data_IF_850314506744
#
_entry.id   IF_850314506744
#
_cell.length_a   1.000
_cell.length_b   1.000
_cell.length_c   1.000
_cell.angle_alpha   90.00
_cell.angle_beta   90.00
_cell.angle_gamma   90.00
#
_symmetry.space_group_name_H-M   'P 1'
#
loop_
_entity.id
_entity.type
_entity.pdbx_description
1 polymer ?
#
# COMPACT_ATOMS: atom_id res chain seq x y z
N UNK A 1 22.91 3.22 -0.96
CA UNK A 1 22.36 5.02 -1.07
C UNK A 1 20.70 4.84 -0.62
N UNK A 2 19.57 4.83 -0.96
CA UNK A 2 18.33 4.56 -0.53
C UNK A 2 18.17 4.40 0.85
N UNK A 3 18.63 3.68 1.48
CA UNK A 3 18.24 3.48 3.18
C UNK A 3 19.35 4.00 3.84
N UNK A 4 20.22 5.11 3.12
CA UNK A 4 21.47 5.51 4.02
C UNK A 4 20.71 6.40 4.98
N UNK A 5 19.93 7.27 4.63
CA UNK A 5 19.39 8.18 6.10
C UNK A 5 18.26 7.63 6.25
N UNK A 6 17.65 6.69 6.21
CA UNK A 6 16.30 5.91 6.84
C UNK A 6 16.14 5.43 7.90
N UNK A 7 15.35 5.98 9.23
CA UNK A 7 15.16 5.71 10.31
C UNK A 7 13.82 4.85 10.34
N UNK A 8 13.70 3.65 11.11
CA UNK A 8 12.71 2.49 11.39
C UNK A 8 12.44 3.09 12.49
N UNK A 9 11.02 3.43 12.68
CA UNK A 9 10.31 3.93 13.87
C UNK A 9 9.24 2.74 14.60
N UNK A 10 9.29 1.87 13.86
CA UNK A 10 8.40 0.54 14.26
C UNK A 10 8.82 -0.46 13.21
N UNK A 11 8.16 -2.00 14.14
CA UNK A 11 8.11 -3.25 13.64
C UNK A 11 6.70 -3.85 13.94
N UNK A 12 6.05 -4.40 12.94
CA UNK A 12 4.78 -4.94 12.80
C UNK A 12 4.00 -4.38 11.90
N UNK A 13 3.09 -5.60 11.38
CA UNK A 13 1.82 -5.02 10.50
C UNK A 13 0.51 -5.24 10.77
N UNK A 14 -0.49 -4.82 11.23
CA UNK A 14 -1.58 -5.64 11.49
C UNK A 14 -2.86 -5.21 10.44
N UNK A 15 -1.67 -5.53 9.32
CA UNK A 15 -2.94 -5.37 7.33
C UNK A 15 -3.18 -6.77 7.51
N UNK A 16 -2.97 -7.57 7.71
CA UNK A 16 -2.98 -9.18 7.09
C UNK A 16 -3.37 -9.49 6.03
N UNK A 17 -2.67 -8.74 5.09
CA UNK A 17 -2.84 -9.00 3.84
C UNK A 17 -2.26 -10.44 3.32
N UNK A 18 -2.60 -11.09 2.30
CA UNK A 18 -2.84 -12.62 2.01
C UNK A 18 -0.96 -12.88 1.82
N UNK A 19 -0.57 -11.70 0.88
CA UNK A 19 0.22 -11.96 0.42
C UNK A 19 1.63 -11.88 0.84
N UNK A 20 1.33 -11.27 2.03
CA UNK A 20 2.79 -10.40 2.94
C UNK A 20 3.01 -11.18 3.77
N UNK A 21 4.26 -11.70 4.21
CA UNK A 21 5.01 -12.17 5.56
C UNK A 21 5.47 -11.30 6.45
N UNK A 22 4.84 -9.97 6.93
CA UNK A 22 5.97 -9.62 7.79
C UNK A 22 4.70 -9.95 8.69
N UNK A 23 3.63 -10.04 8.97
CA UNK A 23 3.05 -10.38 10.25
C UNK A 23 4.01 -12.22 10.78
N UNK A 24 4.21 -12.38 9.75
CA UNK A 24 4.74 -14.18 10.10
C UNK A 24 6.34 -13.72 10.87
N UNK A 25 6.80 -12.50 9.90
CA UNK A 25 8.52 -12.25 10.38
C UNK A 25 8.46 -11.18 11.48
N UNK A 26 7.82 -10.60 11.57
CA UNK A 26 7.49 -9.23 12.34
C UNK A 26 6.81 -9.46 13.35
N UNK A 27 5.80 -10.20 13.42
CA UNK A 27 4.24 -10.41 14.13
C UNK A 27 3.23 -9.01 13.76
N UNK A 28 2.28 -9.82 14.09
CA UNK A 28 1.08 -8.91 13.93
C UNK A 28 0.59 -7.44 14.51
N UNK A 29 1.57 -7.57 16.06
CA UNK A 29 1.33 -6.27 16.80
C UNK A 29 2.45 -5.31 16.76
N UNK A 30 1.99 -3.67 16.44
CA UNK A 30 3.06 -3.07 16.27
C UNK A 30 3.97 -2.87 17.84
N UNK A 31 5.44 -2.86 17.32
CA UNK A 31 6.15 -2.97 18.87
C UNK A 31 7.08 -1.87 17.89
N UNK A 32 6.59 -0.65 18.56
CA UNK A 32 7.39 0.61 18.36
C UNK A 32 8.92 1.63 18.91
N UNK A 33 9.39 1.52 18.55
CA UNK A 33 10.72 2.50 19.18
C UNK A 33 10.45 3.80 20.45
N UNK A 34 10.92 3.82 21.20
CA UNK A 34 10.79 5.34 22.24
C UNK A 34 11.15 6.43 21.41
N UNK A 35 10.51 7.62 21.57
CA UNK A 35 10.74 8.78 20.99
C UNK A 35 12.60 9.29 20.94
N UNK A 36 12.63 9.22 22.67
CA UNK A 36 14.28 9.30 22.62
C UNK A 36 14.93 8.38 21.62
N UNK A 37 14.65 7.22 21.67
CA UNK A 37 15.92 6.15 20.91
C UNK A 37 15.18 6.78 19.10
N UNK A 38 14.48 6.66 18.88
CA UNK A 38 14.24 7.71 17.09
C UNK A 38 15.06 8.83 17.00
N UNK A 39 14.68 9.91 18.20
CA UNK A 39 16.01 11.18 18.15
C UNK A 39 17.54 10.74 17.95
N UNK A 40 17.70 10.01 18.91
CA UNK A 40 19.25 9.32 19.18
C UNK A 40 19.70 9.29 17.74
N UNK A 41 19.21 8.43 17.48
CA UNK A 41 19.48 7.39 15.86
C UNK A 41 19.59 8.47 14.66
N UNK A 42 18.58 9.42 14.70
CA UNK A 42 18.86 10.43 13.71
C UNK A 42 19.51 11.65 13.43
N UNK A 43 20.25 11.88 15.54
CA UNK A 43 21.15 12.93 15.74
C UNK A 43 22.72 11.84 15.32
N UNK A 44 22.81 10.76 15.23
CA UNK A 44 23.67 10.15 14.84
C UNK A 44 23.92 9.92 13.26
N UNK A 45 22.58 10.17 12.74
CA UNK A 45 22.84 9.97 11.06
C UNK A 45 22.92 11.51 10.62
N UNK A 46 23.11 12.34 11.37
CA UNK A 46 23.34 14.02 11.18
C UNK A 46 24.75 13.98 11.29
N UNK A 47 25.43 13.78 11.94
CA UNK A 47 26.94 13.55 11.97
C UNK A 47 27.72 13.24 11.18
N UNK A 48 26.95 12.44 10.22
CA UNK A 48 27.79 11.48 9.04
C UNK A 48 28.21 12.74 8.17
N UNK A 49 29.49 12.42 7.18
CA UNK A 49 30.02 13.23 6.83
C UNK A 49 28.96 14.33 5.69
N UNK A 50 28.16 12.78 5.09
CA UNK A 50 27.56 13.22 3.69
C UNK A 50 25.97 13.60 3.89
N UNK A 51 25.58 13.57 5.04
CA UNK A 51 24.36 14.37 5.07
C UNK A 51 23.89 15.15 4.98
N UNK A 52 23.04 15.87 3.94
CA UNK A 52 22.95 17.08 3.88
C UNK A 52 21.59 17.73 4.06
N UNK A 53 21.22 17.54 5.62
CA UNK A 53 19.89 17.62 6.19
C UNK A 53 18.46 16.72 5.92
N UNK A 54 18.14 16.16 4.59
CA UNK A 54 16.90 15.25 4.36
C UNK A 54 17.57 13.54 4.98
N UNK A 55 16.49 13.15 5.39
CA UNK A 55 15.85 12.15 6.13
C UNK A 55 14.99 11.14 5.02
N UNK A 56 15.71 9.94 4.33
CA UNK A 56 15.16 10.04 3.16
C UNK A 56 13.77 9.25 3.07
N UNK A 57 13.87 8.14 4.74
CA UNK A 57 12.78 7.47 5.36
C UNK A 57 13.13 7.87 6.75
N UNK A 58 11.09 8.07 7.36
CA UNK A 58 10.90 7.79 9.05
C UNK A 58 9.76 7.30 9.18
N UNK A 59 9.82 5.83 9.03
CA UNK A 59 9.12 4.81 8.53
C UNK A 59 8.97 3.62 9.26
N UNK A 60 8.19 2.90 8.81
CA UNK A 60 8.32 1.15 8.99
C UNK A 60 7.57 0.24 8.21
N UNK A 61 7.00 -0.86 8.53
CA UNK A 61 6.65 -1.76 7.47
C UNK A 61 5.26 -1.06 6.66
N UNK A 62 4.47 -0.31 7.05
CA UNK A 62 3.61 0.82 7.02
C UNK A 62 3.76 2.11 7.74
N UNK A 63 4.21 3.68 6.99
CA UNK A 63 4.45 4.75 7.98
C UNK A 63 3.59 5.13 8.97
N UNK A 64 2.13 4.79 8.69
CA UNK A 64 0.81 5.46 9.55
C UNK A 64 0.75 4.54 10.88
N UNK A 65 1.40 3.47 10.81
CA UNK A 65 1.09 2.41 12.54
C UNK A 65 1.93 2.99 13.38
N UNK A 66 2.69 3.83 13.79
CA UNK A 66 3.40 3.83 14.77
C UNK A 66 2.55 4.26 15.86
N UNK A 67 2.95 3.13 17.34
CA UNK A 67 2.18 2.95 18.79
C UNK A 67 0.66 2.70 18.36
N UNK A 68 0.00 2.32 17.30
CA UNK A 68 -1.23 1.56 16.83
C UNK A 68 -1.33 0.46 17.59
N UNK A 69 -2.19 0.33 19.03
CA UNK A 69 -2.39 -1.21 19.13
C UNK A 69 -3.89 -1.03 19.70
N UNK A 70 -4.55 -2.35 19.98
CA UNK A 70 -5.41 -2.32 20.84
C UNK A 70 -5.75 -1.52 21.71
N UNK A 71 -6.95 -1.26 22.03
CA UNK A 71 -7.78 0.00 23.10
C UNK A 71 -7.32 -1.07 24.50
N UNK A 72 -8.28 -2.75 24.44
CA UNK A 72 -8.06 -3.17 25.10
C UNK A 72 -6.99 -4.39 24.92
N UNK A 73 -5.80 -4.82 25.31
CA UNK A 73 -4.90 -5.86 25.33
C UNK A 73 -5.51 -7.34 25.46
N UNK A 74 -6.28 -7.44 26.67
CA UNK A 74 -6.56 -8.62 26.70
C UNK A 74 -7.37 -9.40 25.86
N UNK A 75 -8.82 -8.33 25.03
CA UNK A 75 -9.08 -8.83 24.07
C UNK A 75 -8.47 -9.37 22.78
N UNK A 76 -7.09 -8.70 22.71
CA UNK A 76 -6.03 -9.03 21.65
C UNK A 76 -5.34 -10.00 21.89
N UNK A 77 -4.94 -10.59 22.85
CA UNK A 77 -4.13 -11.80 23.59
C UNK A 77 -5.16 -13.21 22.59
N UNK A 78 -6.45 -12.95 22.87
CA UNK A 78 -7.37 -13.84 22.87
C UNK A 78 -8.11 -13.94 21.14
N UNK A 79 -7.47 -12.98 20.39
CA UNK A 79 -8.09 -12.50 19.09
C UNK A 79 -7.48 -13.28 18.03
N UNK A 80 -8.61 -13.98 17.29
CA UNK A 80 -8.12 -14.90 16.29
C UNK A 80 -8.04 -14.22 14.99
N UNK A 81 -8.53 -13.36 14.90
CA UNK A 81 -8.58 -12.52 13.25
C UNK A 81 -7.11 -12.17 12.95
N UNK A 82 -6.90 -12.65 11.50
CA UNK A 82 -5.40 -12.45 10.48
C UNK A 82 -5.22 -11.27 10.52
N UNK A 83 -6.50 -9.92 10.27
CA UNK A 83 -5.92 -8.55 10.01
C UNK A 83 -6.73 -8.00 10.82
N UNK A 84 -6.33 -6.92 11.58
CA UNK A 84 -6.92 -5.66 12.63
C UNK A 84 -7.68 -4.76 11.42
N UNK A 85 -7.86 -4.98 9.76
CA UNK A 85 -8.18 -3.44 9.22
C UNK A 85 -8.93 -4.58 8.21
N UNK A 86 -9.03 -5.89 8.08
CA UNK A 86 -9.95 -6.06 6.60
C UNK A 86 -10.63 -7.47 7.89
N UNK A 87 -12.28 -7.65 7.06
CA UNK A 87 -12.70 -6.52 5.83
C UNK A 87 -13.00 -5.20 6.53
N UNK A 88 -13.03 -5.00 7.41
CA UNK A 88 -13.42 -3.65 8.12
C UNK A 88 -12.23 -3.29 9.22
N UNK A 89 -12.06 -2.21 9.94
CA UNK A 89 -11.22 -2.26 10.57
C UNK A 89 -11.83 -2.25 11.70
N UNK A 90 -10.91 -3.05 13.21
CA UNK A 90 -11.51 -3.58 14.73
C UNK A 90 -11.91 -2.40 15.31
N UNK A 91 -13.15 -2.60 15.59
CA UNK A 91 -13.37 -1.54 16.95
C UNK A 91 -12.61 -1.49 18.35
N UNK A 92 -11.75 -2.40 18.18
CA UNK A 92 -11.13 -2.23 19.51
C UNK A 92 -9.45 -1.64 19.12
N UNK A 93 -9.34 -1.59 17.81
CA UNK A 93 -8.16 -1.43 16.89
C UNK A 93 -7.81 0.40 17.34
N UNK A 94 -6.91 1.15 18.06
CA UNK A 94 -6.66 2.89 18.18
C UNK A 94 -5.89 2.89 16.84
N UNK A 95 -6.29 3.89 15.84
CA UNK A 95 -6.13 4.66 14.62
C UNK A 95 -5.81 6.48 15.03
N UNK A 96 -5.10 6.30 16.05
CA UNK A 96 -4.88 7.55 16.56
C UNK A 96 -3.05 7.91 16.11
N UNK A 97 -3.31 9.04 15.33
CA UNK A 97 -2.04 9.13 14.69
C UNK A 97 -1.37 10.61 14.99
N UNK A 98 -1.71 11.18 16.13
CA UNK A 98 -0.86 11.78 17.32
C UNK A 98 0.42 11.85 17.76
N UNK A 99 0.71 10.32 18.32
CA UNK A 99 2.32 9.23 18.43
C UNK A 99 3.01 9.86 17.53
N UNK A 100 2.42 9.55 16.31
CA UNK A 100 3.67 9.55 15.37
C UNK A 100 3.94 11.27 14.50
N UNK A 101 2.70 12.55 14.90
CA UNK A 101 2.78 13.91 13.99
C UNK A 101 3.63 14.22 15.33
N UNK A 102 3.99 13.62 16.73
CA UNK A 102 5.20 14.10 17.50
C UNK A 102 6.28 13.82 17.46
N UNK A 103 6.46 12.87 17.00
CA UNK A 103 7.76 12.42 16.36
C UNK A 103 7.93 13.08 15.31
N UNK A 104 7.07 13.50 14.07
CA UNK A 104 7.45 13.88 13.04
C UNK A 104 8.04 16.04 13.32
N UNK A 105 6.92 16.35 14.58
CA UNK A 105 7.48 17.70 14.75
C UNK A 105 8.71 17.85 15.48
N UNK A 106 9.21 16.48 16.58
CA UNK A 106 10.38 16.49 17.09
C UNK A 106 11.45 16.10 15.97
N UNK A 107 11.07 15.55 15.42
CA UNK A 107 12.62 15.21 14.30
C UNK A 107 12.60 16.58 13.28
N UNK A 108 11.68 17.38 12.81
CA UNK A 108 11.70 18.24 12.05
C UNK A 108 12.29 19.58 12.65
N UNK A 109 12.52 19.73 14.17
CA UNK A 109 12.41 20.65 14.97
C UNK A 109 14.30 20.57 15.47
N UNK A 110 14.75 19.78 14.88
CA UNK A 110 16.05 19.26 15.03
C UNK A 110 17.44 20.33 14.30
N UNK A 111 18.01 21.35 14.74
CA UNK A 111 18.79 22.12 13.94
C UNK A 111 19.69 21.54 13.30
N UNK A 112 19.64 21.80 11.96
CA UNK A 112 19.96 20.71 10.65
C UNK A 112 19.57 20.09 9.80
N UNK A 113 18.54 19.31 10.57
CA UNK A 113 17.29 18.96 9.34
C UNK A 113 16.36 19.81 8.93
N UNK A 114 16.16 19.77 7.52
CA UNK A 114 16.04 20.76 6.47
C UNK A 114 14.44 20.06 6.22
N UNK A 115 14.08 18.57 6.04
CA UNK A 115 12.72 17.83 5.89
C UNK A 115 13.12 15.96 6.10
N UNK A 116 11.87 15.62 7.08
CA UNK A 116 11.82 14.58 6.88
C UNK A 116 11.41 13.77 5.77
N UNK A 117 11.66 12.88 5.11
CA UNK A 117 10.85 12.28 4.26
C UNK A 117 10.13 11.29 4.74
N UNK A 118 8.74 10.66 3.88
CA UNK A 118 8.10 9.00 4.39
C UNK A 118 8.23 8.43 2.66
N UNK A 119 9.36 7.66 2.42
CA UNK A 119 9.75 6.80 1.61
C UNK A 119 9.30 5.98 1.96
N UNK A 120 8.40 5.38 2.61
CA UNK A 120 7.33 4.01 3.72
C UNK A 120 5.79 3.99 2.77
N UNK A 121 5.58 2.51 2.22
CA UNK A 121 4.04 2.65 1.99
C UNK A 121 3.11 3.59 2.94
N UNK A 122 1.96 3.88 3.07
CA UNK A 122 1.11 3.86 4.21
C UNK A 122 -0.54 3.17 3.26
N UNK A 123 -1.01 3.42 4.49
CA UNK A 123 -2.69 2.82 4.55
C UNK A 123 -3.66 3.76 4.80
N UNK A 124 -4.67 4.03 2.85
CA UNK A 124 -5.34 4.83 2.89
C UNK A 124 -6.71 4.57 3.76
N UNK A 125 -6.90 3.39 3.95
CA UNK A 125 -7.80 2.63 4.10
C UNK A 125 -7.61 2.99 5.67
N UNK A 126 -6.64 3.46 6.86
CA UNK A 126 -6.39 4.13 8.23
C UNK A 126 -6.68 5.28 7.89
N UNK A 127 -6.54 5.99 6.88
CA UNK A 127 -6.64 7.82 6.50
C UNK A 127 -8.26 7.68 6.42
N UNK A 128 -9.35 7.19 5.86
CA UNK A 128 -10.41 7.07 5.25
C UNK A 128 -10.95 6.72 6.51
N UNK A 129 -10.74 6.09 7.28
CA UNK A 129 -11.41 5.39 8.51
C UNK A 129 -12.21 6.35 9.38
N UNK A 130 -12.94 6.57 9.95
CA UNK A 130 -13.78 7.53 10.61
C UNK A 130 -13.96 6.72 11.93
N UNK A 131 -13.58 7.02 12.52
CA UNK A 131 -13.80 6.55 14.16
C UNK A 131 -15.01 6.90 15.14
N UNK A 132 -15.29 6.10 16.25
CA UNK A 132 -16.27 6.97 16.80
C UNK A 132 -15.64 8.23 17.68
N UNK A 133 -14.79 8.43 17.99
CA UNK A 133 -13.90 9.32 18.57
C UNK A 133 -13.20 10.77 17.86
N UNK A 134 -14.08 11.68 17.94
CA UNK A 134 -13.78 13.06 17.16
C UNK A 134 -12.58 13.23 16.92
N UNK A 135 -11.65 13.27 18.65
CA UNK A 135 -9.82 13.62 18.50
C UNK A 135 -9.20 12.80 17.48
N UNK A 136 -9.56 11.36 17.62
CA UNK A 136 -9.03 10.52 16.28
C UNK A 136 -9.09 10.64 15.21
N UNK A 137 -10.24 10.93 14.54
CA UNK A 137 -10.55 11.72 13.85
C UNK A 137 -10.16 12.90 12.64
N UNK A 138 -10.13 14.01 14.13
CA UNK A 138 -9.04 15.21 13.29
C UNK A 138 -7.90 14.85 13.66
N UNK A 139 -6.92 14.22 14.48
CA UNK A 139 -5.75 13.91 14.19
C UNK A 139 -5.32 12.72 12.68
N UNK A 140 -6.21 11.98 11.91
CA UNK A 140 -5.96 11.53 10.88
C UNK A 140 -6.22 12.54 10.29
N UNK A 141 -7.06 13.66 9.79
CA UNK A 141 -7.13 14.35 9.37
C UNK A 141 -5.60 15.39 8.72
N UNK A 142 -4.93 15.90 10.54
CA UNK A 142 -4.17 16.28 10.68
C UNK A 142 -2.60 15.88 9.81
N UNK A 143 -2.15 14.22 10.32
CA UNK A 143 -1.88 13.68 9.62
C UNK A 143 -1.47 13.51 8.24
N UNK A 144 -2.87 13.35 7.58
CA UNK A 144 -3.12 13.25 6.11
C UNK A 144 -2.54 14.60 5.41
N UNK A 145 -2.68 15.57 5.70
CA UNK A 145 -2.37 17.10 5.49
C UNK A 145 -1.15 17.08 5.42
N UNK A 146 -0.35 17.16 6.67
CA UNK A 146 0.72 17.56 6.96
C UNK A 146 1.71 16.09 6.31
N UNK A 147 1.60 14.47 6.15
CA UNK A 147 2.58 13.66 5.27
C UNK A 147 2.47 14.24 4.22
N UNK A 148 1.05 14.68 3.45
CA UNK A 148 1.54 15.21 1.68
C UNK A 148 2.00 16.54 1.46
N UNK A 149 2.23 17.76 2.63
CA UNK A 149 2.30 18.85 2.31
C UNK A 149 3.80 18.96 2.89
N UNK A 150 4.56 18.20 3.81
CA UNK A 150 6.01 18.47 4.12
C UNK A 150 6.66 17.08 4.21
N UNK A 151 6.21 16.10 4.06
CA UNK A 151 7.04 14.84 3.74
C UNK A 151 7.11 13.75 2.67
N UNK A 152 6.22 14.14 1.78
CA UNK A 152 6.11 13.54 0.38
C UNK A 152 7.02 14.04 -0.25
N UNK A 153 8.52 13.49 -0.82
CA UNK A 153 9.40 13.69 -1.91
C UNK A 153 9.68 14.20 -3.05
N UNK A 154 7.95 14.23 -3.35
CA UNK A 154 7.60 13.99 -4.80
C UNK A 154 6.43 13.14 -5.44
N UNK A 155 6.91 11.95 -4.70
CA UNK A 155 6.04 10.22 -4.92
C UNK A 155 5.77 9.96 -3.69
N UNK A 156 4.40 10.10 -3.73
CA UNK A 156 3.92 9.00 -2.14
C UNK A 156 3.18 7.54 -3.05
N UNK A 157 3.71 6.66 -2.24
CA UNK A 157 3.82 5.11 -2.33
C UNK A 157 2.82 4.78 -1.96
N UNK A 158 1.72 4.15 -2.63
CA UNK A 158 0.39 3.37 -2.06
C UNK A 158 -0.17 2.56 -2.70
N UNK A 159 -0.37 1.25 -2.09
CA UNK A 159 -0.52 0.14 -1.96
C UNK A 159 -1.79 -0.33 -2.11
N UNK A 160 -2.77 0.06 -3.70
CA UNK A 160 -3.77 -0.29 -3.88
C UNK A 160 -4.09 -1.76 -4.57
N UNK A 161 -2.71 -2.79 -4.75
CA UNK A 161 -2.28 -3.65 -5.23
C UNK A 161 -3.55 -4.53 -6.87
N UNK A 162 -4.93 -4.30 -6.55
CA UNK A 162 -5.40 -4.80 -7.51
C UNK A 162 -7.22 -3.38 -8.28
N UNK A 163 -7.82 -4.00 -8.75
CA UNK A 163 -8.67 -3.11 -9.04
C UNK A 163 -9.96 -3.89 -8.77
N UNK A 164 -9.92 -5.03 -8.79
CA UNK A 164 -11.16 -5.94 -8.74
C UNK A 164 -11.38 -6.21 -7.35
N UNK A 165 -12.81 -5.86 -6.33
CA UNK A 165 -13.21 -6.63 -5.44
C UNK A 165 -13.05 -7.85 -4.55
N UNK A 166 -13.16 -8.25 -6.14
CA UNK A 166 -13.11 -9.84 -5.69
C UNK A 166 -11.67 -10.45 -5.80
N UNK A 167 -10.82 -9.80 -6.37
CA UNK A 167 -9.19 -10.28 -6.37
C UNK A 167 -8.94 -9.54 -4.97
N UNK A 168 -9.06 -8.22 -4.37
CA UNK A 168 -8.93 -7.40 -3.59
C UNK A 168 -9.37 -8.44 -2.37
N UNK A 169 -10.32 -8.52 -2.19
CA UNK A 169 -11.06 -9.87 -0.73
C UNK A 169 -10.10 -10.77 -0.33
N UNK A 170 -9.52 -11.70 -1.33
CA UNK A 170 -8.58 -12.50 -1.42
C UNK A 170 -7.42 -12.50 -0.74
N UNK A 171 -6.84 -10.98 -1.63
CA UNK A 171 -5.86 -10.32 -1.00
C UNK A 171 -6.03 -9.97 0.38
N UNK A 172 -7.06 -10.10 1.18
CA UNK A 172 -7.04 -9.10 2.22
C UNK A 172 -6.79 -7.60 2.58
N UNK A 173 -7.58 -6.81 1.08
CA UNK A 173 -7.09 -5.55 1.12
C UNK A 173 -9.23 -4.53 0.92
N UNK A 174 -8.84 -3.67 1.02
CA UNK A 174 -9.58 -2.75 1.25
C UNK A 174 -10.63 -2.61 -0.37
N UNK A 175 -11.85 -2.50 -1.08
CA UNK A 175 -12.42 -1.87 -2.31
C UNK A 175 -11.01 -1.00 -2.85
N UNK A 176 -10.63 -0.83 -4.44
CA UNK A 176 -10.21 -0.13 -4.94
C UNK A 176 -10.89 1.51 -4.95
N UNK A 177 -12.34 1.65 -4.37
CA UNK A 177 -13.28 2.81 -4.44
C UNK A 177 -12.25 3.50 -3.36
N UNK A 178 -11.94 3.07 -2.57
CA UNK A 178 -11.08 3.91 -1.62
C UNK A 178 -9.72 4.21 -1.54
N UNK A 179 -9.23 3.63 -2.46
CA UNK A 179 -7.79 4.26 -3.44
C UNK A 179 -8.27 5.60 -4.14
N UNK A 180 -9.50 5.45 -5.11
CA UNK A 180 -10.09 7.10 -5.82
C UNK A 180 -10.42 7.72 -4.45
N UNK A 181 -11.07 7.35 -3.78
CA UNK A 181 -11.61 8.38 -2.16
C UNK A 181 -9.73 9.25 -2.05
N UNK A 182 -9.07 8.53 -1.44
CA UNK A 182 -7.43 8.97 -1.44
C UNK A 182 -6.94 9.65 -2.25
N UNK A 183 -6.89 9.21 -3.70
CA UNK A 183 -6.89 10.18 -4.82
C UNK A 183 -7.47 11.30 -4.57
N UNK A 184 -8.60 11.71 -4.59
CA UNK A 184 -8.81 12.89 -4.62
C UNK A 184 -8.61 13.87 -3.78
N UNK A 185 -8.35 13.39 -2.03
CA UNK A 185 -8.01 14.12 -1.03
C UNK A 185 -6.53 14.02 -1.35
N UNK A 186 -5.78 13.86 -1.93
CA UNK A 186 -4.37 13.74 -2.00
C UNK A 186 -3.84 14.79 -3.25
N UNK A 187 -4.79 14.65 -4.51
CA UNK A 187 -5.05 16.05 -5.40
C UNK A 187 -5.87 17.39 -4.96
N UNK A 188 -6.69 17.43 -4.68
CA UNK A 188 -7.22 18.14 -3.80
C UNK A 188 -5.63 19.07 -2.77
N UNK A 189 -5.16 18.39 -1.83
CA UNK A 189 -4.05 19.17 -1.12
C UNK A 189 -2.98 19.40 -1.59
N UNK A 190 -2.89 18.34 -3.04
CA UNK A 190 -1.90 19.17 -3.61
C UNK A 190 -1.86 20.49 -4.06
N UNK A 191 -2.89 20.56 -4.60
CA UNK A 191 -3.62 21.85 -5.47
C UNK A 191 -3.44 22.87 -4.98
N UNK A 192 -3.74 23.27 -2.99
CA UNK A 192 -4.19 24.17 -2.29
C UNK A 192 -2.60 24.29 -1.55
N UNK A 193 -1.68 23.05 -1.64
CA UNK A 193 -0.18 23.60 -1.44
C UNK A 193 0.46 23.92 -2.18
N UNK A 194 0.27 24.38 -3.77
CA UNK A 194 0.88 24.59 -4.87
C UNK A 194 2.03 23.19 -5.03
N UNK A 195 2.00 22.16 -4.72
CA UNK A 195 2.90 20.84 -4.88
C UNK A 195 2.39 20.24 -5.80
N UNK A 196 3.47 19.85 -6.91
CA UNK A 196 3.05 18.77 -8.36
C UNK A 196 4.01 17.61 -7.70
N UNK A 197 3.37 16.45 -6.70
CA UNK A 197 3.66 15.37 -6.27
C UNK A 197 2.71 13.92 -7.16
N UNK A 198 2.80 13.31 -7.09
CA UNK A 198 2.48 12.10 -7.85
C UNK A 198 2.08 10.79 -6.35
N UNK A 199 0.68 10.15 -6.94
CA UNK A 199 1.10 9.13 -6.45
C UNK A 199 1.45 7.53 -7.45
N UNK A 200 2.56 6.79 -6.21
CA UNK A 200 3.06 5.68 -7.20
C UNK A 200 2.04 4.76 -6.88
N UNK A 201 0.98 4.27 -7.54
CA UNK A 201 0.07 3.13 -7.11
C UNK A 201 0.85 1.83 -7.16
N UNK A 202 1.40 0.36 -6.37
CA UNK A 202 1.73 -1.06 -6.45
C UNK A 202 0.76 -1.68 -6.86
N UNK A 203 0.76 -2.55 -7.86
CA UNK A 203 0.07 -3.31 -8.41
C UNK A 203 0.21 -4.64 -8.31
N UNK A 204 -0.11 -5.70 -8.22
CA UNK A 204 0.03 -7.38 -8.38
C UNK A 204 -0.94 -8.12 -9.62
N UNK A 205 -0.02 -8.56 -10.54
CA UNK A 205 -0.54 -9.65 -11.45
C UNK A 205 -0.65 -10.74 -10.50
N UNK A 206 -1.52 -11.90 -11.55
CA UNK A 206 -1.16 -13.62 -11.12
C UNK A 206 -1.39 -13.58 -9.50
N UNK A 207 -1.90 -12.88 -9.26
CA UNK A 207 -2.35 -13.06 -7.50
C UNK A 207 -3.75 -14.68 -7.58
N UNK A 208 -3.50 -16.19 -6.68
CA UNK A 208 -4.53 -16.26 -6.59
C UNK A 208 -5.61 -15.69 -6.47
N UNK A 209 -6.81 -16.10 -7.34
CA UNK A 209 -8.25 -15.33 -7.70
C UNK A 209 -7.82 -14.34 -8.88
N UNK A 210 -6.69 -14.09 -9.15
CA UNK A 210 -7.17 -13.24 -10.05
C UNK A 210 -6.99 -13.42 -11.72
N UNK A 211 -7.55 -13.53 -12.30
CA UNK A 211 -7.99 -14.17 -14.32
C UNK A 211 -7.31 -12.62 -14.96
N UNK A 212 -7.07 -13.09 -16.74
CA UNK A 212 -7.25 -12.05 -17.30
C UNK A 212 -7.70 -11.27 -17.27
N UNK A 213 -9.30 -11.70 -17.58
CA UNK A 213 -10.37 -10.33 -17.50
C UNK A 213 -9.81 -9.33 -16.55
N UNK A 214 -9.83 -9.75 -15.32
CA UNK A 214 -9.68 -8.60 -13.84
C UNK A 214 -8.51 -8.04 -14.29
N UNK A 215 -7.65 -8.15 -15.24
CA UNK A 215 -6.20 -7.56 -15.82
C UNK A 215 -6.53 -6.63 -16.56
N UNK A 216 -7.40 -6.95 -17.74
CA UNK A 216 -8.02 -6.16 -18.71
C UNK A 216 -8.76 -4.80 -17.66
N UNK A 217 -9.79 -5.07 -16.89
CA UNK A 217 -10.47 -4.08 -16.61
C UNK A 217 -9.57 -3.27 -15.83
N UNK A 218 -8.68 -3.45 -15.19
CA UNK A 218 -7.44 -2.74 -14.34
C UNK A 218 -6.87 -2.11 -15.48
N UNK A 219 -6.14 -2.67 -16.77
CA UNK A 219 -5.47 -1.63 -17.25
C UNK A 219 -6.38 -0.50 -18.11
N UNK A 220 -7.62 -0.97 -18.17
CA UNK A 220 -8.88 0.26 -18.35
C UNK A 220 -8.77 1.57 -17.24
N UNK A 221 -8.96 0.53 -15.90
CA UNK A 221 -9.31 1.80 -15.04
C UNK A 221 -8.13 3.04 -15.13
N UNK A 222 -6.67 2.03 -14.83
CA UNK A 222 -5.37 2.86 -14.87
C UNK A 222 -5.30 3.89 -15.96
N UNK A 223 -5.30 3.55 -17.03
CA UNK A 223 -5.36 4.41 -18.43
C UNK A 223 -6.60 5.53 -18.20
N UNK A 224 -7.56 5.17 -17.41
CA UNK A 224 -8.44 6.79 -17.33
C UNK A 224 -8.06 7.51 -16.18
N UNK A 225 -7.29 7.04 -15.48
CA UNK A 225 -6.71 7.58 -14.11
C UNK A 225 -5.34 7.96 -14.28
N UNK A 226 -4.92 7.70 -15.91
CA UNK A 226 -3.74 8.28 -16.24
C UNK A 226 -2.31 7.61 -15.33
N UNK A 227 -2.60 6.38 -15.06
CA UNK A 227 -1.49 5.99 -14.16
C UNK A 227 -0.53 4.76 -15.24
N UNK A 228 0.80 5.31 -15.60
CA UNK A 228 1.61 4.52 -16.52
C UNK A 228 2.18 3.76 -15.47
N UNK A 229 1.60 2.97 -15.14
CA UNK A 229 2.71 1.87 -14.60
C UNK A 229 4.13 1.22 -14.73
N UNK A 230 4.73 1.40 -13.94
CA UNK A 230 6.19 1.27 -14.22
C UNK A 230 6.72 0.36 -12.91
N UNK A 231 6.22 0.56 -11.67
CA UNK A 231 6.35 -0.11 -10.65
C UNK A 231 5.28 -1.28 -10.33
N UNK A 232 5.66 -2.33 -11.16
CA UNK A 232 4.46 -3.68 -11.15
C UNK A 232 4.94 -4.97 -10.52
N UNK A 233 4.26 -5.35 -10.01
CA UNK A 233 4.52 -6.95 -9.41
C UNK A 233 4.17 -8.26 -10.38
N UNK A 234 4.65 -8.73 -10.21
CA UNK A 234 3.94 -10.48 -11.18
C UNK A 234 4.23 -11.58 -9.16
N UNK A 235 2.81 -11.54 -8.77
CA UNK A 235 2.81 -12.47 -7.79
C UNK A 235 3.65 -13.70 -7.72
N UNK A 236 4.39 -13.63 -6.63
CA UNK A 236 5.77 -14.81 -6.52
C UNK A 236 4.88 -15.16 -5.29
N UNK A 237 4.98 -16.45 -5.31
CA UNK A 237 4.12 -18.03 -4.00
C UNK A 237 5.78 -17.37 -3.29
N UNK A 238 5.54 -16.51 -2.11
CA UNK A 238 6.00 -16.28 -1.05
C UNK A 238 5.60 -17.41 0.23
N UNK A 239 6.80 -17.95 0.86
CA UNK A 239 6.72 -18.93 1.78
C UNK A 239 6.00 -17.91 3.05
N UNK A 240 4.77 -19.13 3.86
CA UNK A 240 4.21 -18.71 5.08
C UNK A 240 2.85 -17.74 4.84
N UNK A 241 2.79 -17.46 3.62
CA UNK A 241 1.49 -16.54 3.14
C UNK A 241 0.52 -17.59 2.51
N UNK A 242 -0.79 -17.04 2.90
CA UNK A 242 -2.21 -17.60 2.41
C UNK A 242 -2.26 -17.29 1.12
N UNK A 243 -1.69 -17.00 0.53
CA UNK A 243 -2.00 -16.56 -1.25
C UNK A 243 -0.81 -17.56 -1.85
N UNK A 244 -0.14 -18.01 -1.20
CA UNK A 244 1.16 -19.13 -1.82
C UNK A 244 -0.06 -20.31 -1.13
N UNK A 245 0.03 -20.78 0.17
CA UNK A 245 -0.81 -21.94 0.10
C UNK A 245 -2.13 -22.35 -1.15
N UNK A 246 -3.10 -21.08 -1.43
CA UNK A 246 -3.87 -21.04 -2.45
C UNK A 246 -3.45 -21.06 -3.68
N UNK A 247 -2.37 -20.92 -4.20
CA UNK A 247 -1.41 -20.97 -5.26
C UNK A 247 -0.92 -22.24 -5.32
N UNK A 248 -0.43 -23.12 -4.45
CA UNK A 248 -0.14 -24.56 -4.06
C UNK A 248 -1.03 -25.45 -4.30
N UNK A 249 -2.41 -25.25 -3.75
CA UNK A 249 -3.27 -26.51 -3.45
C UNK A 249 -4.58 -25.99 -4.21
N UNK A 250 -4.46 -24.65 -4.84
CA UNK A 250 -5.97 -24.20 -5.55
C UNK A 250 -7.36 -24.24 -4.78
N UNK A 251 -7.18 -24.04 -3.93
CA UNK A 251 -8.06 -23.69 -3.21
C UNK A 251 -8.16 -22.40 -2.01
N UNK A 252 -8.76 -21.82 -1.72
CA UNK A 252 -8.75 -20.71 -0.74
C UNK A 252 -9.32 -21.34 0.73
N UNK A 253 -8.20 -21.35 1.47
CA UNK A 253 -7.59 -22.47 2.62
C UNK A 253 -9.06 -22.23 3.73
N UNK A 254 -9.35 -20.93 3.63
CA UNK A 254 -10.62 -21.05 4.91
C UNK A 254 -11.96 -21.47 4.50
N UNK A 255 -12.41 -21.37 3.04
CA UNK A 255 -13.79 -21.75 2.53
C UNK A 255 -13.34 -22.75 1.63
N UNK A 256 -12.13 -23.37 1.60
CA UNK A 256 -12.20 -24.34 0.49
C UNK A 256 -12.86 -24.46 -0.91
N UNK A 257 -12.90 -23.22 -1.40
CA UNK A 257 -13.59 -23.16 -2.53
C UNK A 257 -12.49 -22.87 -3.56
N UNK A 258 -12.63 -23.34 -4.81
CA UNK A 258 -11.17 -23.19 -5.63
C UNK A 258 -11.51 -22.42 -6.20
N UNK A 259 -9.59 -21.57 -6.30
CA UNK A 259 -9.07 -20.64 -6.62
C UNK A 259 -8.52 -20.97 -7.60
N UNK A 260 -8.30 -20.18 -9.16
CA UNK A 260 -7.47 -19.94 -9.87
C UNK A 260 -6.23 -19.85 -9.51
N UNK A 261 -4.79 -19.82 -9.97
CA UNK A 261 -3.56 -19.43 -9.85
C UNK A 261 -3.00 -19.43 -11.13
N UNK A 262 -2.61 -18.32 -12.13
CA UNK A 262 -1.80 -18.51 -13.02
C UNK A 262 -0.18 -19.61 -12.30
N UNK A 263 0.10 -20.16 -12.91
CA UNK A 263 1.48 -20.98 -13.03
C UNK A 263 2.27 -20.95 -13.93
N UNK A 264 1.83 -21.07 -15.27
CA UNK A 264 2.83 -21.17 -16.47
C UNK A 264 3.19 -19.57 -16.71
N UNK A 265 4.44 -19.53 -17.55
CA UNK A 265 5.15 -18.41 -17.68
C UNK A 265 3.51 -18.04 -18.71
N UNK A 266 3.03 -18.53 -19.76
CA UNK A 266 2.04 -18.19 -20.51
C UNK A 266 0.95 -17.67 -19.45
N UNK A 267 0.67 -18.61 -18.67
CA UNK A 267 -0.23 -17.38 -17.98
C UNK A 267 -0.32 -16.58 -17.28
N UNK A 268 0.77 -16.50 -16.82
CA UNK A 268 1.46 -15.23 -16.00
C UNK A 268 1.65 -13.75 -17.05
N UNK A 269 2.10 -14.48 -18.25
CA UNK A 269 2.45 -12.90 -19.13
C UNK A 269 1.23 -12.77 -19.78
N UNK A 270 -0.21 -13.57 -20.02
CA UNK A 270 -0.73 -13.08 -20.34
C UNK A 270 -1.66 -11.93 -19.46
N UNK A 271 -1.49 -12.25 -18.31
CA UNK A 271 -1.87 -10.86 -16.88
C UNK A 271 -1.07 -10.10 -17.00
N UNK A 272 -0.01 -10.35 -17.17
CA UNK A 272 1.30 -8.83 -16.49
C UNK A 272 1.34 -7.89 -17.60
N UNK A 273 1.17 -8.56 -19.12
CA UNK A 273 1.06 -7.68 -20.73
C UNK A 273 0.16 -6.12 -20.06
N UNK A 274 -0.75 -6.73 -19.15
CA UNK A 274 -1.89 -5.42 -19.27
C UNK A 274 -1.45 -4.21 -18.53
N UNK A 275 -0.59 -4.45 -17.40
CA UNK A 275 0.31 -3.42 -17.03
C UNK A 275 1.01 -1.93 -17.68
N UNK A 276 1.15 -2.84 -19.17
CA UNK A 276 2.07 -2.05 -20.10
C UNK A 276 1.38 -1.63 -21.18
N UNK A 277 -0.26 -1.57 -21.21
CA UNK A 277 -1.09 -0.84 -22.27
C UNK A 277 -0.75 0.12 -22.94
N UNK A 278 0.08 1.04 -22.29
CA UNK A 278 0.73 2.35 -23.27
C UNK A 278 1.88 1.87 -24.14
N UNK A 279 2.37 1.12 -23.73
CA UNK A 279 3.69 0.59 -24.54
C UNK A 279 3.13 -0.23 -25.70
N UNK A 280 3.97 0.67 -26.94
CA UNK A 280 3.39 0.20 -28.39
C UNK A 280 3.65 -1.05 -28.86
N UNK A 281 4.75 -1.64 -28.25
CA UNK A 281 5.51 -3.16 -28.42
C UNK A 281 4.05 -4.34 -27.84
N UNK A 282 3.44 -3.93 -26.67
CA UNK A 282 2.54 -5.22 -26.30
C UNK A 282 0.97 -4.67 -26.86
N UNK A 283 1.04 -3.39 -27.64
CA UNK A 283 -0.69 -3.41 -27.72
C UNK A 283 -1.13 -4.72 -28.85
N UNK A 284 -0.34 -5.12 -29.73
CA UNK A 284 -0.40 -6.59 -30.54
C UNK A 284 -0.78 -7.75 -29.63
N UNK A 285 -0.23 -7.69 -28.30
CA UNK A 285 -0.39 -9.35 -27.59
C UNK A 285 -1.78 -8.49 -26.44
N UNK A 286 -1.73 -7.70 -26.53
CA UNK A 286 -3.24 -7.08 -25.34
C UNK A 286 -4.17 -7.43 -26.30
N UNK A 287 -4.35 -6.75 -27.69
CA UNK A 287 -5.66 -6.99 -28.36
C UNK A 287 -5.55 -8.54 -28.65
N UNK A 288 -4.63 -9.60 -28.90
CA UNK A 288 -5.05 -10.83 -29.06
C UNK A 288 -5.47 -11.24 -27.76
N UNK A 289 -5.30 -11.06 -26.68
CA UNK A 289 -5.44 -11.81 -25.83
C UNK A 289 -6.76 -11.12 -25.60
N UNK A 290 -7.24 -10.18 -25.46
CA UNK A 290 -8.59 -9.51 -25.58
C UNK A 290 -9.33 -10.46 -26.32
N UNK A 291 -9.35 -10.88 -27.13
CA UNK A 291 -10.09 -11.62 -28.35
C UNK A 291 -9.98 -12.94 -27.74
N UNK A 292 -8.95 -13.96 -27.13
CA UNK A 292 -8.74 -14.97 -26.51
C UNK A 292 -9.92 -15.15 -25.63
N UNK A 293 -9.77 -14.05 -24.97
CA UNK A 293 -10.67 -14.09 -23.88
C UNK A 293 -12.39 -13.53 -23.80
N UNK A 294 -12.80 -12.80 -24.96
CA UNK A 294 -13.96 -12.69 -25.45
C UNK A 294 -14.05 -11.01 -25.07
N UNK A 295 -13.20 -10.33 -24.57
CA UNK A 295 -13.39 -9.37 -23.85
C UNK A 295 -13.00 -7.95 -24.99
N UNK A 296 -13.82 -8.29 -26.23
CA UNK A 296 -13.05 -7.16 -27.39
C UNK A 296 -14.12 -6.08 -27.02
N UNK A 297 -14.81 -5.79 -26.46
CA UNK A 297 -15.18 -4.54 -26.03
C UNK A 297 -14.47 -3.24 -25.46
N UNK A 298 -13.23 -4.36 -24.63
CA UNK A 298 -12.34 -3.58 -23.98
C UNK A 298 -11.02 -3.13 -25.09
N UNK A 299 -10.82 -3.13 -26.03
CA UNK A 299 -9.88 -2.85 -27.00
C UNK A 299 -10.45 -1.48 -27.48
N UNK A 300 -11.73 -0.71 -27.44
CA UNK A 300 -11.61 0.30 -27.68
C UNK A 300 -11.64 1.30 -26.61
N UNK A 301 -11.93 0.78 -25.43
CA UNK A 301 -11.51 1.38 -24.08
C UNK A 301 -10.24 1.70 -23.92
N UNK A 302 -9.55 0.94 -24.53
CA UNK A 302 -7.78 1.12 -24.42
C UNK A 302 -6.89 1.62 -25.59
N UNK A 303 -7.43 1.60 -26.19
CA UNK A 303 -6.67 1.87 -27.78
C UNK A 303 -7.63 3.14 -28.79
N UNK A 304 -8.55 3.20 -28.15
CA UNK A 304 -9.92 3.77 -28.82
C UNK A 304 -10.08 3.77 -30.30
N UNK A 305 -11.44 3.93 -30.92
CA UNK A 305 -11.80 3.43 -32.51
C UNK A 305 -10.68 3.81 -33.19
N UNK A 306 -10.57 3.23 -34.10
CA UNK A 306 -9.84 3.91 -35.34
C UNK A 306 -11.34 4.08 -36.10
#
# INVERSE_FOLDING_TARGET
DMIKFSVNIHRGCFGGCAFCTISAHQGKFIVSRSKESILKEVKALMELPDFKGYLSDLGGPSANMYRMKGRDENICKKCKRPSCIHPKVCPNLNTDHRPLLDIYHAVDTLPGIKKSFIGSGVRYDLLLHQSKDPATNKSTAEYTRELIARHVSGRLKVAPEHTSDRVLSIMRKPSFGQFQEFKKIFDRINREEGLRQQLIPYFISSHPGCKEEDMAELAVITKRLDFHLEQVQDFTPTPMTVATEAWYTGYHPYTLEPVFSAKTPREKLAQRQFFFWYKPEERKNIINELRRIGRIDLIDKLYGKR
#
